data_IF_084349222323
#
_entry.id   IF_084349222323
#
_cell.length_a   1.000
_cell.length_b   1.000
_cell.length_c   1.000
_cell.angle_alpha   90.00
_cell.angle_beta   90.00
_cell.angle_gamma   90.00
#
_symmetry.space_group_name_H-M   'P 1'
#
loop_
_entity.id
_entity.type
_entity.pdbx_description
1 polymer ?
#
# COMPACT_ATOMS: atom_id res chain seq x y z
N UNK A 1 -58.85 17.43 -24.25
CA UNK A 1 -57.70 17.86 -23.78
C UNK A 1 -57.17 16.80 -23.09
N UNK A 2 -55.76 15.96 -23.78
CA UNK A 2 -54.88 14.87 -23.21
C UNK A 2 -54.06 15.54 -22.66
N UNK A 3 -53.62 15.31 -21.39
CA UNK A 3 -52.56 16.01 -20.81
C UNK A 3 -51.39 14.95 -21.74
N UNK A 4 -50.49 15.57 -22.01
CA UNK A 4 -49.17 15.07 -22.22
C UNK A 4 -48.32 14.93 -21.54
N UNK A 5 -47.98 13.88 -20.41
CA UNK A 5 -47.26 13.66 -19.88
C UNK A 5 -45.84 14.02 -20.05
N UNK A 6 -45.32 14.64 -19.68
CA UNK A 6 -44.03 15.13 -20.03
C UNK A 6 -43.14 14.47 -19.56
N UNK A 7 -42.78 13.91 -20.00
CA UNK A 7 -41.86 12.51 -19.29
C UNK A 7 -40.30 12.81 -19.15
N UNK A 8 -40.76 12.95 -17.88
CA UNK A 8 -39.29 14.05 -17.23
C UNK A 8 -38.01 13.59 -17.31
N UNK A 9 -38.02 12.22 -18.04
CA UNK A 9 -36.56 11.75 -17.92
C UNK A 9 -35.79 12.35 -19.79
N UNK A 10 -36.69 12.21 -20.24
CA UNK A 10 -36.46 13.17 -21.24
C UNK A 10 -35.87 14.16 -21.64
N UNK A 11 -36.57 14.94 -20.54
CA UNK A 11 -36.40 16.60 -20.33
C UNK A 11 -34.64 16.62 -19.85
N UNK A 12 -34.50 15.62 -18.57
CA UNK A 12 -33.20 15.95 -18.21
C UNK A 12 -32.13 15.34 -19.24
N UNK A 13 -31.99 14.08 -19.42
CA UNK A 13 -30.95 13.68 -20.57
C UNK A 13 -30.95 15.15 -21.69
N UNK A 14 -31.93 16.10 -21.56
CA UNK A 14 -31.81 16.85 -23.02
C UNK A 14 -30.52 18.09 -22.25
N UNK A 15 -30.48 17.97 -20.98
CA UNK A 15 -29.94 19.35 -20.51
C UNK A 15 -28.31 18.86 -19.93
N UNK A 16 -28.25 17.45 -19.78
CA UNK A 16 -27.23 16.97 -19.27
C UNK A 16 -25.93 17.25 -20.60
N UNK A 17 -24.83 17.48 -19.99
CA UNK A 17 -23.50 17.66 -20.81
C UNK A 17 -22.59 16.20 -20.73
N UNK A 18 -23.29 15.33 -21.23
CA UNK A 18 -22.68 13.62 -20.75
C UNK A 18 -22.11 13.31 -22.96
N UNK A 19 -21.45 12.53 -22.28
CA UNK A 19 -21.34 11.06 -23.37
C UNK A 19 -22.04 10.36 -23.21
N UNK A 20 -22.72 9.85 -24.32
CA UNK A 20 -23.23 8.68 -24.68
C UNK A 20 -22.15 7.15 -24.79
N UNK A 21 -21.44 8.00 -25.25
CA UNK A 21 -19.90 6.79 -25.56
C UNK A 21 -18.74 7.45 -25.95
N UNK A 22 -17.82 7.03 -25.61
CA UNK A 22 -16.32 6.93 -25.76
C UNK A 22 -15.52 6.03 -26.02
N UNK A 23 -14.17 5.95 -26.90
CA UNK A 23 -13.33 4.87 -27.01
C UNK A 23 -11.88 5.63 -27.71
N UNK A 24 -10.84 5.05 -27.31
CA UNK A 24 -9.52 5.46 -27.69
C UNK A 24 -9.33 4.28 -28.47
N UNK A 25 -8.44 4.48 -29.54
CA UNK A 25 -7.72 4.00 -30.38
C UNK A 25 -6.51 2.95 -29.99
N UNK A 26 -6.83 1.34 -29.97
CA UNK A 26 -6.06 0.94 -29.91
C UNK A 26 -5.93 0.28 -27.74
N UNK A 27 -7.25 0.94 -27.67
CA UNK A 27 -7.29 0.49 -25.76
C UNK A 27 -8.48 0.13 -25.59
N UNK A 28 -8.95 -0.78 -25.43
CA UNK A 28 -10.53 -1.37 -24.39
C UNK A 28 -10.79 -0.83 -23.16
N UNK A 29 -11.75 -0.51 -23.12
CA UNK A 29 -12.80 -0.01 -21.77
C UNK A 29 -14.10 -0.17 -21.80
N UNK A 30 -15.21 -0.51 -20.52
CA UNK A 30 -15.95 -0.52 -20.61
C UNK A 30 -16.47 1.22 -20.18
N UNK A 31 -17.07 1.66 -21.35
CA UNK A 31 -17.66 3.16 -21.22
C UNK A 31 -18.75 2.93 -20.40
N UNK A 32 -18.79 3.99 -19.29
CA UNK A 32 -19.99 4.17 -18.81
C UNK A 32 -20.02 6.05 -18.27
N UNK A 33 -21.54 6.79 -18.70
CA UNK A 33 -21.39 7.84 -18.74
C UNK A 33 -21.35 8.48 -17.13
N UNK A 34 -21.70 7.85 -16.73
CA UNK A 34 -21.24 8.09 -15.29
C UNK A 34 -20.35 8.15 -14.06
N UNK A 35 -19.39 7.43 -15.14
CA UNK A 35 -18.07 7.51 -14.69
C UNK A 35 -16.93 8.14 -15.53
N UNK A 36 -16.52 9.74 -14.33
CA UNK A 36 -16.08 10.47 -14.89
C UNK A 36 -14.17 10.41 -14.72
N UNK A 37 -13.61 9.50 -14.47
CA UNK A 37 -12.30 9.06 -14.28
C UNK A 37 -11.97 7.73 -14.46
N UNK A 38 -10.89 7.24 -15.38
CA UNK A 38 -10.67 5.92 -16.31
C UNK A 38 -9.32 6.26 -16.07
N UNK A 39 -8.75 4.49 -15.71
CA UNK A 39 -7.30 4.10 -16.12
C UNK A 39 -7.47 3.16 -16.56
N UNK A 40 -6.49 3.66 -17.90
CA UNK A 40 -6.17 2.50 -19.00
C UNK A 40 -4.82 2.17 -18.67
N UNK A 41 -4.95 1.06 -18.54
CA UNK A 41 -3.38 -0.13 -18.13
C UNK A 41 -2.65 0.20 -19.52
N UNK A 42 -1.39 0.52 -19.18
CA UNK A 42 -0.02 0.90 -20.17
C UNK A 42 1.19 -0.39 -19.42
N UNK A 43 2.07 -0.39 -20.31
CA UNK A 43 3.15 -1.47 -19.80
C UNK A 43 4.31 -0.10 -19.16
N UNK A 44 4.59 1.14 -20.00
CA UNK A 44 5.59 1.90 -19.75
C UNK A 44 5.02 3.48 -19.78
N UNK A 45 4.67 3.77 -18.35
CA UNK A 45 3.91 5.07 -19.21
C UNK A 45 5.17 6.23 -18.88
N UNK A 46 6.55 6.06 -18.64
CA UNK A 46 7.46 6.96 -18.83
C UNK A 46 7.71 7.25 -20.33
N UNK A 47 7.41 5.81 -21.60
CA UNK A 47 7.66 5.81 -22.49
C UNK A 47 6.99 6.39 -23.55
N UNK A 48 5.50 6.18 -22.82
CA UNK A 48 4.42 6.27 -23.44
C UNK A 48 4.33 7.51 -24.22
N UNK A 49 3.56 7.33 -25.27
CA UNK A 49 3.16 8.19 -25.98
C UNK A 49 1.27 8.41 -26.43
N UNK A 50 0.58 9.38 -25.90
CA UNK A 50 -0.75 9.06 -25.72
C UNK A 50 -1.43 9.09 -27.06
N UNK A 51 -2.13 8.48 -27.38
CA UNK A 51 -2.89 8.26 -28.76
C UNK A 51 -3.59 9.17 -29.41
N UNK A 52 -3.96 9.39 -30.73
CA UNK A 52 -4.66 10.57 -31.34
C UNK A 52 -5.81 10.10 -31.62
N UNK A 53 -6.15 9.09 -31.68
CA UNK A 53 -7.27 8.48 -32.34
C UNK A 53 -8.57 8.41 -30.77
N UNK A 54 -9.68 9.57 -30.68
CA UNK A 54 -10.05 9.56 -29.98
C UNK A 54 -11.66 9.93 -30.54
N UNK A 55 -12.59 9.33 -30.15
CA UNK A 55 -13.67 9.10 -30.61
C UNK A 55 -14.90 8.85 -29.60
N UNK A 56 -16.17 9.80 -29.73
CA UNK A 56 -17.16 10.44 -28.23
C UNK A 56 -18.59 10.19 -29.03
N UNK A 57 -19.27 10.13 -28.50
CA UNK A 57 -20.59 10.78 -28.62
C UNK A 57 -21.17 11.51 -27.59
N UNK A 58 -21.69 12.77 -28.09
CA UNK A 58 -22.76 13.71 -26.67
C UNK A 58 -23.86 12.65 -27.05
N UNK A 59 -24.27 12.89 -25.33
CA UNK A 59 -26.18 11.94 -25.23
C UNK A 59 -26.68 13.97 -25.49
N UNK A 60 -27.22 13.44 -26.15
CA UNK A 60 -28.63 14.44 -26.66
C UNK A 60 -29.89 13.70 -27.16
N UNK A 61 -31.01 14.34 -27.15
CA UNK A 61 -31.77 14.49 -28.05
C UNK A 61 -31.95 14.70 -29.52
N UNK A 62 -32.50 14.89 -30.62
CA UNK A 62 -32.25 15.39 -31.74
C UNK A 62 -32.44 16.77 -31.57
N UNK A 63 -33.50 17.35 -30.61
CA UNK A 63 -33.91 18.75 -30.27
C UNK A 63 -32.71 19.66 -30.23
N UNK A 64 -31.89 19.10 -29.53
CA UNK A 64 -30.83 20.35 -28.57
C UNK A 64 -29.36 19.56 -29.17
N UNK A 65 -28.90 19.12 -29.82
CA UNK A 65 -27.66 18.68 -30.04
C UNK A 65 -26.57 19.99 -30.28
N UNK A 66 -27.29 20.81 -30.92
CA UNK A 66 -26.83 22.15 -31.49
C UNK A 66 -25.91 23.02 -30.12
N UNK A 67 -26.48 22.87 -28.80
CA UNK A 67 -26.02 23.39 -27.69
C UNK A 67 -24.67 22.93 -27.15
N UNK A 68 -24.65 21.99 -27.75
CA UNK A 68 -23.51 20.50 -26.78
C UNK A 68 -22.28 20.60 -27.81
N UNK A 69 -21.43 20.91 -26.92
CA UNK A 69 -20.06 21.18 -27.47
C UNK A 69 -19.10 19.65 -26.65
N UNK A 70 -18.33 19.32 -27.24
CA UNK A 70 -17.06 18.54 -26.90
C UNK A 70 -15.80 19.06 -27.32
N UNK A 71 -14.62 19.24 -26.05
CA UNK A 71 -13.27 19.55 -26.14
C UNK A 71 -12.37 18.59 -25.52
N UNK A 72 -11.60 17.98 -26.73
CA UNK A 72 -10.61 17.30 -26.36
C UNK A 72 -9.73 17.62 -26.40
N UNK A 73 -8.82 17.36 -24.96
CA UNK A 73 -7.48 17.69 -24.53
C UNK A 73 -6.31 16.58 -23.97
N UNK A 74 -5.27 16.92 -24.80
CA UNK A 74 -4.03 15.95 -23.98
C UNK A 74 -3.33 16.59 -23.02
N UNK A 75 -2.92 15.99 -22.26
CA UNK A 75 -1.85 16.35 -21.22
C UNK A 75 -0.73 15.52 -20.79
N UNK A 76 0.09 15.60 -21.81
CA UNK A 76 1.22 14.34 -22.37
C UNK A 76 2.29 14.23 -20.82
N UNK A 77 2.07 15.93 -19.96
CA UNK A 77 3.02 15.70 -18.77
C UNK A 77 2.37 15.12 -17.43
N UNK A 78 1.12 14.39 -17.85
CA UNK A 78 0.52 13.66 -17.10
C UNK A 78 -0.34 12.53 -17.67
N UNK A 79 0.10 12.23 -18.90
CA UNK A 79 -0.29 10.88 -19.53
C UNK A 79 -1.44 11.00 -19.27
N UNK A 80 -2.59 11.71 -19.76
CA UNK A 80 -3.88 11.70 -19.47
C UNK A 80 -4.39 12.54 -21.31
N UNK A 81 -6.18 11.91 -21.19
CA UNK A 81 -7.03 12.59 -22.34
C UNK A 81 -8.17 13.15 -21.49
N UNK A 82 -8.55 13.41 -21.69
CA UNK A 82 -9.62 14.66 -20.63
C UNK A 82 -10.70 15.12 -22.04
N UNK A 83 -12.49 14.37 -21.86
CA UNK A 83 -13.28 15.02 -22.64
C UNK A 83 -13.96 15.61 -22.54
N UNK A 84 -13.89 17.44 -22.16
CA UNK A 84 -14.61 18.49 -21.69
C UNK A 84 -16.15 18.39 -22.53
N UNK A 85 -17.21 17.84 -21.97
CA UNK A 85 -18.79 18.52 -22.78
C UNK A 85 -19.05 19.56 -21.94
N UNK A 86 -19.76 20.17 -22.66
CA UNK A 86 -20.26 21.54 -22.26
C UNK A 86 -21.72 21.81 -22.67
N UNK A 87 -22.92 22.43 -22.12
CA UNK A 87 -23.80 22.75 -22.58
C UNK A 87 -23.79 24.22 -23.01
N UNK A 88 -24.02 25.15 -23.86
CA UNK A 88 -24.33 26.40 -24.19
C UNK A 88 -25.65 26.69 -24.02
N UNK A 89 -26.84 26.02 -23.73
CA UNK A 89 -28.36 26.18 -23.33
C UNK A 89 -28.38 27.24 -22.35
N UNK A 90 -28.95 28.49 -23.03
CA UNK A 90 -29.60 29.42 -22.10
C UNK A 90 -30.67 28.66 -21.29
N UNK A 91 -30.47 28.31 -20.15
CA UNK A 91 -31.08 27.29 -19.08
C UNK A 91 -32.27 28.64 -18.34
N UNK A 92 -33.50 29.04 -18.98
CA UNK A 92 -34.12 29.81 -18.74
C UNK A 92 -34.45 30.32 -17.00
N UNK A 93 -33.98 29.14 -15.75
CA UNK A 93 -33.90 29.05 -14.63
C UNK A 93 -32.94 29.22 -13.59
N UNK A 94 -32.27 30.27 -13.89
CA UNK A 94 -31.22 30.53 -12.93
C UNK A 94 -30.49 29.73 -11.80
N UNK A 95 -30.99 28.96 -11.11
CA UNK A 95 -30.93 27.54 -10.05
C UNK A 95 -30.33 26.51 -10.28
N UNK A 96 -30.33 26.19 -11.63
CA UNK A 96 -29.47 25.07 -11.84
C UNK A 96 -28.00 25.46 -11.72
N UNK A 97 -27.28 25.07 -10.58
CA UNK A 97 -26.39 25.16 -10.30
C UNK A 97 -25.37 24.21 -10.94
N UNK A 98 -23.81 24.19 -11.26
CA UNK A 98 -23.19 23.32 -11.82
C UNK A 98 -23.10 22.63 -10.83
N UNK A 99 -22.92 22.22 -9.63
CA UNK A 99 -23.73 20.57 -9.29
C UNK A 99 -24.22 19.41 -9.43
N UNK A 100 -25.20 20.44 -10.55
CA UNK A 100 -26.10 19.07 -10.72
C UNK A 100 -25.69 18.61 -12.25
N UNK A 101 -24.46 18.98 -12.85
CA UNK A 101 -23.25 18.42 -14.01
C UNK A 101 -24.12 18.76 -15.34
N UNK A 102 -25.29 19.71 -14.83
CA UNK A 102 -26.20 20.50 -16.14
C UNK A 102 -25.40 21.13 -17.01
N UNK A 103 -24.32 21.61 -17.08
CA UNK A 103 -23.72 22.70 -17.61
C UNK A 103 -22.22 22.05 -18.19
N UNK A 104 -21.38 21.37 -17.64
CA UNK A 104 -20.41 20.85 -18.02
C UNK A 104 -19.87 19.60 -17.17
N UNK A 105 -19.45 18.31 -18.14
CA UNK A 105 -18.25 17.28 -17.50
C UNK A 105 -17.18 17.14 -18.32
N UNK A 106 -16.30 16.47 -17.63
CA UNK A 106 -15.01 15.89 -17.51
C UNK A 106 -14.61 14.48 -17.67
N UNK A 107 -14.43 13.91 -18.92
CA UNK A 107 -14.13 12.68 -18.88
C UNK A 107 -12.79 12.67 -19.12
N UNK A 108 -11.99 12.09 -17.67
CA UNK A 108 -10.56 11.90 -17.71
C UNK A 108 -10.57 10.38 -17.88
N UNK A 109 -9.16 10.14 -18.77
CA UNK A 109 -8.61 8.97 -19.15
C UNK A 109 -7.12 9.08 -19.07
N UNK A 110 -6.72 8.35 -17.70
CA UNK A 110 -5.57 8.10 -16.87
C UNK A 110 -4.59 7.02 -17.91
N UNK A 111 -3.52 7.12 -18.31
CA UNK A 111 -2.62 5.58 -18.75
C UNK A 111 -1.95 5.29 -17.59
N UNK A 112 -1.82 4.65 -16.90
CA UNK A 112 -1.32 4.24 -15.67
C UNK A 112 -0.64 2.64 -15.80
N UNK A 113 0.84 2.26 -15.25
CA UNK A 113 1.16 1.10 -14.93
C UNK A 113 0.11 0.41 -14.20
N UNK A 114 0.00 -0.64 -14.51
CA UNK A 114 -0.88 -1.99 -13.51
C UNK A 114 -0.49 -2.00 -12.21
N UNK A 115 -1.00 -1.74 -11.57
CA UNK A 115 -1.05 -2.15 -9.78
C UNK A 115 -0.27 -3.27 -9.49
N UNK A 116 0.98 -2.71 -8.74
CA UNK A 116 1.59 -4.07 -8.33
C UNK A 116 1.73 -4.82 -6.83
N UNK A 117 1.11 -5.87 -6.76
CA UNK A 117 0.90 -6.69 -5.49
C UNK A 117 2.29 -7.70 -4.99
N UNK A 118 2.42 -7.73 -3.49
CA UNK A 118 3.19 -8.80 -3.18
C UNK A 118 2.61 -9.12 -2.05
N UNK A 119 2.47 -10.12 -2.28
CA UNK A 119 1.79 -11.25 -0.93
C UNK A 119 3.55 -11.41 0.07
N UNK A 120 3.12 -11.12 1.49
CA UNK A 120 4.32 -11.03 2.36
C UNK A 120 3.68 -11.33 3.99
N UNK A 121 5.14 -10.90 4.90
CA UNK A 121 4.32 -11.06 5.94
C UNK A 121 4.86 -9.62 6.56
N UNK A 122 4.45 -9.29 8.11
CA UNK A 122 4.19 -8.32 9.08
C UNK A 122 4.17 -8.69 9.92
N UNK A 123 4.93 -7.36 10.82
CA UNK A 123 5.14 -7.21 11.92
C UNK A 123 4.49 -5.12 12.65
N UNK A 124 3.92 -5.30 13.30
CA UNK A 124 4.12 -3.95 14.00
C UNK A 124 4.82 -3.96 15.43
N UNK A 125 5.57 -2.53 15.46
CA UNK A 125 6.19 -2.38 16.76
C UNK A 125 5.66 -0.96 17.81
N UNK A 126 5.39 -0.85 18.71
CA UNK A 126 5.34 0.34 18.97
C UNK A 126 6.67 0.82 19.77
N UNK A 127 7.40 1.89 19.64
CA UNK A 127 8.57 2.30 20.37
C UNK A 127 9.48 1.31 20.15
N UNK A 128 9.58 0.20 19.32
CA UNK A 128 10.90 -0.58 18.99
C UNK A 128 10.63 -2.19 19.65
N UNK A 129 9.30 -2.09 20.82
CA UNK A 129 8.58 -3.35 21.22
C UNK A 129 7.68 -4.14 20.37
N UNK A 130 7.86 -5.05 19.71
CA UNK A 130 7.19 -6.19 18.92
C UNK A 130 6.11 -6.05 19.85
N UNK A 131 4.48 -5.87 19.05
CA UNK A 131 3.11 -6.00 19.95
C UNK A 131 2.67 -7.20 18.56
N UNK A 132 3.14 -7.23 17.05
CA UNK A 132 2.40 -8.59 16.61
C UNK A 132 3.53 -8.86 15.51
N UNK A 133 3.64 -10.12 15.28
CA UNK A 133 4.43 -10.58 14.14
C UNK A 133 3.95 -12.26 13.51
N UNK A 134 4.50 -11.90 12.04
CA UNK A 134 4.52 -13.31 11.37
C UNK A 134 2.98 -13.39 10.86
N UNK A 135 1.84 -12.20 10.48
CA UNK A 135 0.78 -12.43 10.22
C UNK A 135 1.35 -12.14 8.12
N UNK A 136 0.29 -12.88 7.50
CA UNK A 136 -0.08 -12.18 6.05
C UNK A 136 0.01 -11.41 5.85
N UNK A 137 0.01 -10.50 4.84
CA UNK A 137 -0.30 -8.98 4.37
C UNK A 137 -0.12 -8.93 2.64
N UNK A 138 -1.18 -8.50 2.24
CA UNK A 138 -1.02 -7.89 0.68
C UNK A 138 -0.50 -6.37 0.60
N UNK A 139 0.67 -6.52 0.32
CA UNK A 139 1.40 -4.52 -0.20
C UNK A 139 0.91 -4.25 -1.29
N UNK A 140 0.42 -3.28 -1.97
CA UNK A 140 -0.08 -2.35 -3.35
C UNK A 140 0.74 -1.56 -3.88
N UNK A 141 0.52 -1.36 -4.39
CA UNK A 141 1.61 0.35 -5.18
C UNK A 141 1.00 0.30 -5.88
N UNK A 142 0.23 1.32 -6.34
CA UNK A 142 -0.25 1.77 -7.46
C UNK A 142 0.05 3.67 -8.18
N UNK A 143 0.28 3.99 -9.59
CA UNK A 143 0.29 4.93 -9.69
C UNK A 143 -0.76 6.03 -9.45
N UNK A 144 -0.72 7.23 -8.85
CA UNK A 144 -1.66 8.47 -9.08
C UNK A 144 -2.05 9.06 -9.79
N UNK A 145 -3.66 9.48 -10.12
CA UNK A 145 -4.40 9.68 -11.34
C UNK A 145 -3.73 11.61 -11.46
N UNK A 146 -3.28 11.68 -10.36
CA UNK A 146 -3.18 13.48 -10.25
C UNK A 146 -1.35 13.73 -10.79
N UNK A 147 -0.95 12.57 -10.18
CA UNK A 147 0.59 12.63 -11.35
C UNK A 147 1.27 11.38 -11.11
N UNK A 148 1.40 10.90 -12.81
CA UNK A 148 2.28 9.64 -12.52
C UNK A 148 3.92 8.92 -11.95
N UNK A 149 3.94 10.56 -11.62
CA UNK A 149 5.26 10.43 -11.07
C UNK A 149 4.89 10.12 -9.42
N UNK A 150 3.63 10.34 -9.36
CA UNK A 150 3.47 9.96 -7.57
C UNK A 150 3.00 8.66 -7.48
N UNK A 151 2.93 7.70 -6.07
CA UNK A 151 2.65 6.31 -5.77
C UNK A 151 1.93 6.38 -4.57
N UNK A 152 0.60 5.64 -4.69
CA UNK A 152 0.37 5.20 -3.58
C UNK A 152 0.59 3.68 -3.11
N UNK A 153 0.80 3.82 -1.77
CA UNK A 153 1.45 2.50 -0.87
C UNK A 153 0.52 1.85 -0.22
N UNK A 154 -0.48 0.92 -0.32
CA UNK A 154 -1.47 0.20 0.41
C UNK A 154 -0.99 -0.91 1.28
N UNK A 155 -0.80 -1.25 2.41
CA UNK A 155 -0.90 -2.48 3.38
C UNK A 155 -2.70 -3.06 3.79
N UNK A 156 -2.78 -4.14 3.34
CA UNK A 156 -4.15 -4.88 3.91
C UNK A 156 -3.97 -5.37 5.03
N UNK A 157 -5.11 -5.62 6.00
CA UNK A 157 -5.31 -6.24 6.97
C UNK A 157 -4.22 -6.45 8.20
N UNK A 158 -3.42 -5.33 8.46
CA UNK A 158 -2.74 -5.11 9.39
C UNK A 158 -3.12 -4.49 11.15
N UNK A 159 -2.60 -5.33 11.80
CA UNK A 159 -2.99 -4.71 13.33
C UNK A 159 -2.70 -3.74 13.68
N UNK A 160 -3.18 -2.60 14.32
CA UNK A 160 -2.13 -1.63 15.13
C UNK A 160 -2.59 -1.81 16.29
N UNK A 161 -1.80 -1.19 17.29
CA UNK A 161 -1.52 -0.78 18.74
C UNK A 161 -2.79 -0.01 18.56
N UNK A 162 -3.85 0.11 19.49
CA UNK A 162 -4.76 1.00 20.46
C UNK A 162 -4.07 1.89 21.48
N UNK A 163 -4.59 3.29 20.80
CA UNK A 163 -4.02 4.30 21.56
C UNK A 163 -3.66 3.85 23.82
N UNK A 164 -5.19 3.34 23.90
CA UNK A 164 -5.59 3.04 25.50
C UNK A 164 -5.14 1.77 25.84
N UNK A 165 -4.40 0.80 25.40
CA UNK A 165 -4.30 -0.08 25.97
C UNK A 165 -3.05 -1.30 25.61
N UNK A 166 -2.29 -0.68 24.36
CA UNK A 166 -0.95 -1.04 23.84
C UNK A 166 -1.11 -2.61 22.98
N UNK A 167 -2.56 -3.40 23.14
CA UNK A 167 -3.21 -4.62 22.65
C UNK A 167 -3.35 -4.70 21.16
N UNK A 168 -3.09 -5.62 20.37
CA UNK A 168 -3.22 -5.34 18.76
C UNK A 168 -4.84 -4.85 18.69
N UNK A 169 -4.84 -4.07 17.51
CA UNK A 169 -6.18 -3.82 17.39
C UNK A 169 -7.19 -4.77 16.73
N UNK A 170 -8.19 -4.52 15.62
CA UNK A 170 -8.94 -5.28 14.83
C UNK A 170 -7.81 -4.84 13.38
N UNK A 171 -7.96 -5.67 12.48
CA UNK A 171 -7.21 -5.29 11.51
C UNK A 171 -7.78 -4.63 10.46
N UNK A 172 -6.75 -3.53 10.04
CA UNK A 172 -7.04 -2.40 9.36
C UNK A 172 -5.90 -2.24 8.39
N UNK A 173 -6.54 -1.18 7.03
CA UNK A 173 -5.85 -0.87 5.89
C UNK A 173 -4.79 0.38 6.27
N UNK A 174 -3.19 0.32 5.92
CA UNK A 174 -2.61 1.61 5.72
C UNK A 174 -2.54 2.13 4.40
N UNK A 175 -3.18 3.35 4.06
CA UNK A 175 -2.77 3.66 2.52
C UNK A 175 -1.63 5.20 3.18
N UNK A 176 -1.17 5.32 2.33
CA UNK A 176 -0.09 6.29 2.06
C UNK A 176 0.15 6.41 0.67
N UNK A 177 -0.16 8.37 0.47
CA UNK A 177 -0.34 9.12 -0.89
C UNK A 177 1.06 9.65 -0.94
N UNK A 178 1.34 10.21 -2.05
CA UNK A 178 2.39 11.08 -2.78
C UNK A 178 3.81 10.93 -2.20
N UNK A 179 4.06 9.38 -2.55
CA UNK A 179 5.31 8.98 -2.68
C UNK A 179 5.89 9.21 -3.86
N UNK A 180 7.32 9.43 -3.72
CA UNK A 180 8.12 9.04 -4.95
C UNK A 180 8.87 7.95 -5.18
N UNK A 181 9.42 7.90 -6.47
CA UNK A 181 10.19 6.67 -6.76
C UNK A 181 11.53 6.98 -7.18
N UNK A 182 12.31 6.25 -6.49
CA UNK A 182 13.83 6.60 -6.99
C UNK A 182 14.42 5.28 -7.12
N UNK A 183 15.43 5.26 -7.94
CA UNK A 183 16.81 4.21 -8.17
C UNK A 183 18.13 4.65 -7.82
N UNK A 184 18.46 3.52 -6.49
CA UNK A 184 19.61 3.91 -5.79
C UNK A 184 20.31 2.41 -5.63
N UNK A 185 21.39 2.24 -5.80
CA UNK A 185 22.35 1.34 -5.90
C UNK A 185 21.76 -0.14 -6.40
N UNK A 186 20.85 0.15 -7.54
CA UNK A 186 20.47 -1.11 -8.39
C UNK A 186 19.12 -1.40 -7.32
N UNK A 187 18.50 -0.94 -6.82
CA UNK A 187 17.08 -1.05 -5.71
C UNK A 187 16.37 0.39 -5.97
N UNK A 188 14.80 0.06 -6.24
CA UNK A 188 13.76 0.74 -6.19
C UNK A 188 13.24 1.44 -5.01
N UNK A 189 13.33 2.41 -4.89
CA UNK A 189 12.61 3.34 -3.57
C UNK A 189 11.72 3.81 -3.68
N UNK A 190 10.72 4.03 -2.64
CA UNK A 190 9.15 4.75 -3.06
C UNK A 190 9.47 4.80 -1.65
N UNK A 191 9.23 6.82 -1.15
CA UNK A 191 8.97 7.01 -0.10
C UNK A 191 8.76 8.56 -0.36
N UNK A 192 8.07 9.20 1.16
CA UNK A 192 7.68 9.87 1.64
C UNK A 192 6.18 10.33 2.91
N UNK A 193 5.87 11.28 2.43
CA UNK A 193 5.23 10.75 3.89
C UNK A 193 3.47 12.12 3.87
N UNK A 194 2.31 11.77 3.99
CA UNK A 194 1.39 11.95 3.76
C UNK A 194 0.05 12.54 5.05
N UNK A 195 0.33 13.85 5.12
CA UNK A 195 -0.15 14.02 6.01
C UNK A 195 -1.63 13.84 6.80
N UNK A 196 -2.71 13.42 5.71
CA UNK A 196 -3.89 12.69 5.16
C UNK A 196 -3.83 11.35 4.84
N UNK A 197 -3.00 10.28 5.33
CA UNK A 197 -3.10 8.83 5.23
C UNK A 197 -3.72 8.28 5.93
N UNK A 198 -4.74 6.90 5.67
CA UNK A 198 -5.84 6.39 5.89
C UNK A 198 -4.60 5.04 6.89
N UNK A 199 -5.21 5.26 8.06
CA UNK A 199 -5.33 3.93 8.70
C UNK A 199 -6.32 3.50 9.21
N UNK A 200 -7.07 2.39 9.06
CA UNK A 200 -8.63 1.79 8.89
C UNK A 200 -9.48 3.23 8.63
N UNK A 201 -10.35 3.61 9.39
CA UNK A 201 -11.12 4.76 9.05
C UNK A 201 -10.69 5.99 9.62
N UNK A 202 -9.03 5.84 10.21
CA UNK A 202 -8.42 7.35 10.93
C UNK A 202 -7.76 8.12 9.80
N UNK A 203 -7.81 9.42 10.23
CA UNK A 203 -6.76 9.81 9.33
C UNK A 203 -5.14 10.64 10.08
N UNK A 204 -4.12 10.30 9.62
CA UNK A 204 -3.43 10.60 10.25
C UNK A 204 -2.12 10.75 9.58
N UNK A 205 -0.47 11.35 10.05
CA UNK A 205 0.14 12.03 9.37
C UNK A 205 1.35 10.56 9.31
N UNK A 206 1.54 9.76 7.98
CA UNK A 206 2.17 8.70 7.61
C UNK A 206 3.08 8.79 6.88
N UNK A 207 4.51 8.41 7.62
CA UNK A 207 5.29 8.54 6.60
C UNK A 207 5.81 6.40 6.21
N UNK A 208 5.88 6.72 5.07
CA UNK A 208 6.36 5.36 4.56
C UNK A 208 7.42 5.51 3.64
N UNK A 209 8.33 3.82 3.89
CA UNK A 209 9.27 3.71 2.83
C UNK A 209 9.48 2.32 2.53
N UNK A 210 9.38 2.11 1.10
CA UNK A 210 9.56 0.87 0.29
C UNK A 210 10.62 0.79 -0.11
N UNK A 211 11.43 -0.18 -0.09
CA UNK A 211 12.59 -0.80 -0.85
C UNK A 211 12.38 -1.89 -1.12
N UNK A 212 12.84 -2.26 -2.67
CA UNK A 212 12.59 -3.56 -3.71
C UNK A 212 14.46 -3.70 -3.78
N UNK A 213 15.09 -4.89 -3.78
CA UNK A 213 16.09 -5.47 -4.37
C UNK A 213 15.96 -7.08 -5.18
N UNK A 214 15.34 -6.97 -6.25
CA UNK A 214 14.87 -7.97 -6.98
C UNK A 214 13.71 -8.68 -6.33
N UNK A 215 13.42 -9.81 -5.67
CA UNK A 215 12.63 -10.34 -5.46
C UNK A 215 12.35 -9.86 -4.10
N UNK A 216 13.26 -9.53 -3.19
CA UNK A 216 13.29 -8.82 -1.88
C UNK A 216 12.40 -7.33 -1.88
N UNK A 217 11.88 -7.31 -0.65
CA UNK A 217 11.15 -6.30 -0.59
C UNK A 217 11.20 -6.06 1.21
N UNK A 218 11.96 -4.31 1.84
CA UNK A 218 11.37 -4.16 2.93
C UNK A 218 10.28 -2.86 2.37
N UNK A 219 9.11 -3.15 3.30
CA UNK A 219 8.36 -1.93 3.23
C UNK A 219 8.10 -1.62 4.85
N UNK A 220 8.05 0.13 5.48
CA UNK A 220 7.82 0.48 6.54
C UNK A 220 7.13 1.45 6.44
N UNK A 221 5.69 1.34 7.05
CA UNK A 221 4.86 2.75 7.84
C UNK A 221 5.13 3.26 8.84
N UNK A 222 5.66 4.18 9.83
CA UNK A 222 5.34 5.10 10.63
C UNK A 222 4.54 6.07 10.69
N UNK A 223 3.75 6.42 12.08
CA UNK A 223 2.52 7.20 12.42
C UNK A 223 2.73 7.49 14.11
N UNK A 224 2.49 8.71 14.35
CA UNK A 224 2.83 8.88 15.76
C UNK A 224 1.43 8.60 16.44
N UNK A 225 0.67 8.20 17.24
CA UNK A 225 -0.11 8.18 18.42
C UNK A 225 -0.49 9.13 18.80
N UNK A 226 -1.88 9.39 19.67
CA UNK A 226 -2.05 10.18 20.25
C UNK A 226 -1.57 10.20 21.56
N UNK A 227 -1.14 9.35 22.05
CA UNK A 227 -0.13 9.28 23.16
C UNK A 227 1.09 9.85 22.87
N UNK A 228 1.53 10.27 21.79
CA UNK A 228 3.29 9.78 21.49
C UNK A 228 4.36 9.17 21.48
N UNK A 229 3.30 7.90 21.20
CA UNK A 229 4.00 6.58 20.56
C UNK A 229 4.37 6.29 19.33
N UNK A 230 4.97 5.97 18.77
CA UNK A 230 5.67 5.55 17.24
C UNK A 230 4.99 4.21 17.18
N UNK A 231 3.94 3.72 16.14
CA UNK A 231 3.72 2.62 15.24
C UNK A 231 4.80 2.50 14.29
N UNK A 232 5.19 1.89 13.94
CA UNK A 232 5.85 0.70 12.87
C UNK A 232 4.65 -0.18 12.05
N UNK A 233 4.87 0.01 11.35
CA UNK A 233 4.22 -1.67 10.60
C UNK A 233 5.17 -1.68 9.12
N UNK A 234 5.82 -2.88 9.31
CA UNK A 234 6.94 -3.40 8.19
C UNK A 234 6.15 -4.39 8.02
N UNK A 235 6.56 -5.00 6.45
CA UNK A 235 6.43 -5.72 5.69
C UNK A 235 7.73 -6.37 4.89
N UNK A 236 7.67 -7.88 5.23
CA UNK A 236 8.97 -8.58 4.23
C UNK A 236 8.30 -9.47 3.88
N UNK A 237 9.14 -10.13 2.29
CA UNK A 237 8.73 -11.30 1.30
C UNK A 237 8.41 -12.85 2.43
N UNK A 238 9.35 -12.50 3.15
CA UNK A 238 9.72 -13.95 4.45
C UNK A 238 9.39 -13.55 5.64
N UNK A 239 9.01 -14.24 6.72
CA UNK A 239 8.61 -13.85 7.98
C UNK A 239 9.74 -14.09 8.50
N UNK A 240 10.15 -12.90 8.56
CA UNK A 240 11.23 -12.05 9.89
C UNK A 240 10.88 -12.48 11.18
N UNK A 241 11.96 -13.63 11.82
CA UNK A 241 11.43 -13.31 13.21
C UNK A 241 12.21 -12.00 13.42
N UNK A 242 11.53 -11.45 13.93
CA UNK A 242 11.72 -10.15 14.71
C UNK A 242 12.85 -10.57 15.36
N UNK A 243 13.71 -9.99 14.45
CA UNK A 243 14.93 -9.13 15.31
C UNK A 243 14.63 -8.24 16.67
N UNK A 244 14.43 -8.66 17.43
CA UNK A 244 14.76 -7.64 18.66
C UNK A 244 16.39 -7.12 18.63
N UNK A 245 15.82 -5.50 17.55
CA UNK A 245 16.82 -5.05 17.25
C UNK A 245 18.28 -5.49 18.95
N UNK A 246 19.38 -6.13 18.42
CA UNK A 246 20.23 -6.03 19.44
C UNK A 246 20.48 -4.82 20.16
N UNK A 247 19.80 -4.22 21.52
CA UNK A 247 20.69 -3.73 22.14
C UNK A 247 22.12 -3.57 22.03
N UNK A 248 23.01 -3.02 21.71
CA UNK A 248 24.28 -3.15 21.35
C UNK A 248 24.87 -4.44 23.27
N UNK A 249 24.79 -5.67 22.78
CA UNK A 249 25.16 -6.77 23.41
C UNK A 249 25.95 -8.12 22.35
N UNK A 250 27.19 -7.80 22.72
CA UNK A 250 27.91 -8.94 21.52
C UNK A 250 26.96 -9.38 21.53
N UNK A 251 26.82 -10.45 20.54
CA UNK A 251 25.68 -11.65 19.73
C UNK A 251 26.29 -13.26 20.38
N UNK A 252 25.23 -13.32 21.27
CA UNK A 252 26.05 -14.82 22.22
C UNK A 252 26.50 -15.83 21.28
N UNK A 253 27.96 -16.09 21.49
CA UNK A 253 28.25 -17.04 20.96
C UNK A 253 28.29 -18.50 21.38
N UNK A 254 27.89 -19.36 20.68
CA UNK A 254 27.35 -21.03 21.00
C UNK A 254 28.65 -21.50 20.20
N UNK A 255 29.65 -22.57 21.38
CA UNK A 255 29.97 -23.64 20.55
C UNK A 255 30.39 -24.64 21.70
N UNK A 256 30.42 -25.64 20.75
CA UNK A 256 30.72 -26.85 21.53
C UNK A 256 32.42 -27.03 22.15
N UNK A 257 32.29 -27.68 23.10
CA UNK A 257 33.72 -28.05 23.50
C UNK A 257 33.50 -29.78 23.90
N UNK A 258 35.02 -30.25 23.93
CA UNK A 258 34.69 -31.52 24.57
C UNK A 258 33.87 -31.77 25.86
N UNK A 259 32.76 -32.65 25.79
CA UNK A 259 31.96 -32.69 27.09
C UNK A 259 31.40 -31.63 27.38
N UNK A 260 31.30 -30.30 26.88
CA UNK A 260 30.53 -29.14 27.56
C UNK A 260 29.80 -27.97 26.43
N UNK A 261 29.48 -27.52 26.35
CA UNK A 261 28.88 -26.47 25.25
C UNK A 261 29.36 -24.78 26.29
N UNK A 262 30.18 -24.20 25.52
CA UNK A 262 30.51 -22.92 25.60
C UNK A 262 29.25 -21.33 25.14
N UNK A 263 28.87 -21.33 26.18
CA UNK A 263 28.06 -19.80 26.02
C UNK A 263 28.75 -18.56 26.37
N UNK A 264 28.84 -17.66 25.31
CA UNK A 264 29.87 -16.40 25.59
C UNK A 264 29.41 -15.28 25.44
N UNK A 265 29.65 -14.06 25.31
CA UNK A 265 28.83 -12.70 25.18
C UNK A 265 27.67 -12.76 25.29
N UNK A 266 27.42 -13.28 26.40
CA UNK A 266 25.39 -13.20 27.09
C UNK A 266 25.80 -13.33 28.46
N UNK A 267 24.29 -12.54 28.53
CA UNK A 267 23.67 -12.18 29.83
C UNK A 267 22.29 -12.85 30.21
N UNK A 268 22.27 -13.49 30.83
CA UNK A 268 21.08 -14.23 31.09
C UNK A 268 20.80 -15.53 30.90
N UNK A 269 19.30 -16.64 30.83
CA UNK A 269 19.67 -17.93 31.37
C UNK A 269 19.65 -18.49 29.99
N UNK A 270 20.81 -19.53 29.43
CA UNK A 270 20.91 -20.31 28.53
C UNK A 270 20.29 -21.92 28.56
N UNK A 271 19.54 -22.33 28.19
CA UNK A 271 18.75 -23.59 27.90
C UNK A 271 19.37 -24.54 26.84
N UNK A 272 19.77 -25.27 27.22
CA UNK A 272 20.25 -26.90 26.26
C UNK A 272 18.92 -27.89 26.60
N UNK A 273 18.75 -28.35 25.17
CA UNK A 273 17.62 -29.09 24.67
C UNK A 273 17.98 -30.19 23.75
N UNK A 274 17.91 -31.38 24.35
CA UNK A 274 18.16 -32.98 23.31
C UNK A 274 17.30 -32.68 22.03
N UNK A 275 17.40 -33.57 20.67
CA UNK A 275 16.75 -32.96 19.62
C UNK A 275 15.25 -33.36 19.66
N UNK A 276 14.96 -34.33 21.05
CA UNK A 276 13.38 -35.13 21.27
C UNK A 276 12.89 -33.55 21.83
N UNK A 277 13.23 -32.57 22.47
CA UNK A 277 12.67 -31.01 23.06
C UNK A 277 12.59 -31.48 24.69
N UNK A 278 13.31 -32.29 25.16
CA UNK A 278 13.83 -32.45 26.12
C UNK A 278 14.99 -31.14 26.83
N UNK A 279 14.47 -30.97 28.07
CA UNK A 279 15.57 -29.57 28.51
C UNK A 279 16.75 -31.18 29.17
N UNK A 280 18.28 -30.81 28.74
CA UNK A 280 19.08 -31.48 29.18
C UNK A 280 19.74 -30.60 30.26
N UNK A 281 20.22 -29.47 29.77
CA UNK A 281 20.61 -28.13 31.26
C UNK A 281 20.38 -27.34 31.17
N UNK A 282 20.66 -26.06 32.19
CA UNK A 282 20.25 -24.97 31.75
C UNK A 282 21.78 -24.52 32.97
N UNK A 283 21.61 -23.07 32.40
CA UNK A 283 22.76 -22.15 33.04
C UNK A 283 22.21 -20.82 33.23
N UNK A 284 22.53 -19.72 34.33
CA UNK A 284 22.56 -18.32 33.95
C UNK A 284 23.91 -18.19 33.66
N UNK A 285 24.09 -17.18 33.00
CA UNK A 285 25.26 -16.72 31.82
C UNK A 285 25.64 -15.56 31.94
N UNK A 286 26.69 -14.90 32.65
CA UNK A 286 27.03 -13.73 33.08
C UNK A 286 28.04 -13.49 32.04
N UNK A 287 28.48 -12.97 30.78
CA UNK A 287 29.36 -12.63 30.25
C UNK A 287 29.70 -14.25 29.45
N UNK A 288 30.16 -15.05 30.31
CA UNK A 288 30.21 -16.55 29.52
C UNK A 288 29.74 -17.57 30.36
N UNK A 289 29.67 -19.07 29.99
CA UNK A 289 29.39 -20.18 30.31
C UNK A 289 29.42 -21.34 30.09
N UNK A 290 30.26 -22.40 30.70
CA UNK A 290 30.45 -23.72 30.24
C UNK A 290 29.15 -24.49 30.58
N UNK A 291 28.15 -25.02 29.98
CA UNK A 291 27.29 -25.63 30.34
C UNK A 291 28.16 -27.29 30.15
N UNK A 292 28.04 -28.48 30.97
CA UNK A 292 28.43 -29.59 30.92
C UNK A 292 27.46 -30.41 30.45
N UNK A 293 27.24 -31.33 29.22
CA UNK A 293 26.73 -32.48 29.08
C UNK A 293 27.54 -33.54 28.43
N UNK A 294 26.43 -34.57 27.72
CA UNK A 294 26.91 -35.37 27.21
C UNK A 294 27.30 -35.55 25.93
N UNK A 295 28.32 -36.40 25.28
CA UNK A 295 28.04 -36.36 24.23
C UNK A 295 27.03 -36.35 23.32
N UNK A 296 26.30 -35.53 21.77
CA UNK A 296 25.54 -35.76 21.52
C UNK A 296 25.02 -34.31 20.90
N UNK A 297 23.93 -34.13 20.21
CA UNK A 297 23.24 -33.23 19.44
C UNK A 297 22.74 -32.61 20.23
N UNK A 298 22.47 -31.41 20.45
CA UNK A 298 21.59 -30.06 21.37
C UNK A 298 21.68 -28.78 20.71
N UNK A 299 20.01 -28.68 20.74
CA UNK A 299 19.53 -27.13 20.63
C UNK A 299 19.80 -26.47 21.71
N UNK A 300 20.59 -24.83 21.87
CA UNK A 300 20.61 -24.32 22.88
C UNK A 300 20.34 -22.81 22.63
N UNK A 301 19.01 -22.69 23.56
CA UNK A 301 18.39 -21.51 23.80
C UNK A 301 19.27 -20.89 24.58
N UNK A 302 19.34 -19.43 23.91
CA UNK A 302 19.66 -18.18 24.63
C UNK A 302 18.74 -16.93 24.27
N UNK A 303 18.15 -16.39 25.30
CA UNK A 303 16.87 -15.66 24.93
C UNK A 303 16.04 -15.99 24.24
N UNK A 304 15.64 -15.47 22.56
CA UNK A 304 15.21 -16.01 21.66
C UNK A 304 15.87 -16.65 20.25
N UNK A 305 17.07 -16.92 20.55
CA UNK A 305 17.82 -17.68 20.06
C UNK A 305 18.17 -18.90 19.70
N UNK A 306 18.22 -20.03 19.38
CA UNK A 306 18.39 -21.38 18.95
C UNK A 306 19.64 -21.72 18.14
N UNK A 307 20.26 -22.07 18.54
CA UNK A 307 21.31 -22.76 18.12
C UNK A 307 22.05 -24.36 18.12
N UNK A 308 22.08 -25.18 16.83
CA UNK A 308 22.26 -26.04 17.15
C UNK A 308 23.88 -26.30 16.73
N UNK A 309 24.16 -27.58 17.89
CA UNK A 309 25.60 -27.73 18.78
C UNK A 309 25.68 -29.14 18.53
N UNK A 310 26.81 -30.07 18.07
CA UNK A 310 27.26 -31.28 18.62
C UNK A 310 28.10 -31.04 19.29
N UNK A 311 28.20 -31.63 20.64
CA UNK A 311 29.47 -31.90 21.84
C UNK A 311 29.92 -33.76 21.12
N UNK A 312 31.24 -33.51 21.41
CA UNK A 312 32.03 -34.96 20.83
C UNK A 312 32.28 -35.49 22.47
#
# INVERSE_FOLDING_TARGET
MEEESINVDNVRYAYFSRLSDASIDGYAFDFNPNTLDYVITVNDVENFTLPTGVNYSIMSNEALTADKEATVSSINDNKQISIKVTNKQSIANAEATDADGLREHTYNFYFREAPQQFEGFYFTNVNGTDIYSGETTTLTITQENADYHTYTLAIADVKVAQAATRAAGDAVNVTVSGLTKTEKDGKVIYSGADDNAKVGDETKQVSAVATFDGDNYEVKFSFTNEDGTVTNVVSTPEPTTSSVSEINGATAAVAATEGAILVSNYNGAAAVYTTDGRLAANAEVNGSASINVAAGLYIVRTGNKATKVIVK
#
